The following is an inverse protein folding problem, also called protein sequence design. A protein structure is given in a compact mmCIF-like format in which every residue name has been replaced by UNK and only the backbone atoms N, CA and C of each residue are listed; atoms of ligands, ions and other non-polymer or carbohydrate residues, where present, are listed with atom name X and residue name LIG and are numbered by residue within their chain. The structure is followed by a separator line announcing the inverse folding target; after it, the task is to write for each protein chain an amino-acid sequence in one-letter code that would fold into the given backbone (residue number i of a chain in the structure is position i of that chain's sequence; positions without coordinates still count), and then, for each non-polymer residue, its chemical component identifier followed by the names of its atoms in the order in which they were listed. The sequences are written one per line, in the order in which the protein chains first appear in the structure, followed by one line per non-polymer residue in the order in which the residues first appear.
data_IF_951684937033
#
_entry.id   IF_951684937033
#
_cell.length_a   1.000
_cell.length_b   1.000
_cell.length_c   1.000
_cell.angle_alpha   90.00
_cell.angle_beta   90.00
_cell.angle_gamma   90.00
#
_symmetry.space_group_name_H-M   'P 1'
#
loop_
_entity.id
_entity.type
_entity.pdbx_description
1 polymer ?
#
# COMPACT_ATOMS: atom_id res chain seq x y z
N UNK A 1 45.36 -26.79 26.90
CA UNK A 1 46.44 -25.81 26.54
C UNK A 1 44.93 -25.35 26.18
N UNK A 2 45.66 -24.01 26.38
CA UNK A 2 45.36 -22.44 26.13
C UNK A 2 45.83 -22.01 24.61
N UNK A 3 45.07 -21.20 23.58
CA UNK A 3 45.17 -19.77 23.41
C UNK A 3 44.15 -19.24 22.71
N UNK A 4 43.26 -18.26 23.13
CA UNK A 4 42.92 -16.83 22.66
C UNK A 4 43.78 -16.06 21.12
N UNK A 5 43.45 -15.75 20.54
CA UNK A 5 43.79 -14.69 19.73
C UNK A 5 42.53 -14.27 18.80
N UNK A 6 42.88 -12.63 19.57
CA UNK A 6 41.94 -11.89 18.95
C UNK A 6 42.63 -10.73 17.63
N UNK A 7 41.90 -10.37 16.79
CA UNK A 7 42.44 -8.59 16.31
C UNK A 7 41.71 -7.85 15.94
N UNK A 8 41.96 -6.63 15.42
CA UNK A 8 41.01 -5.62 15.79
C UNK A 8 41.73 -5.17 14.57
N UNK A 9 40.38 -4.19 13.75
CA UNK A 9 41.27 -2.99 12.18
C UNK A 9 40.16 -2.10 12.04
N UNK A 10 40.71 -1.40 11.96
CA UNK A 10 40.25 0.52 11.55
C UNK A 10 40.63 0.54 10.04
N UNK A 11 39.54 1.33 10.02
CA UNK A 11 39.69 1.59 8.08
C UNK A 11 38.72 3.23 8.16
N UNK A 12 39.09 4.39 7.95
CA UNK A 12 40.72 4.83 6.93
C UNK A 12 40.05 5.75 6.42
N UNK A 13 39.44 7.25 6.28
CA UNK A 13 39.46 8.67 5.83
C UNK A 13 40.04 8.42 4.55
N UNK A 14 39.44 9.22 3.58
CA UNK A 14 40.01 10.13 2.38
C UNK A 14 39.30 11.36 2.44
N UNK A 15 40.47 12.22 2.29
CA UNK A 15 40.35 13.40 1.92
C UNK A 15 40.54 13.94 0.54
N UNK A 16 39.78 14.45 -0.64
CA UNK A 16 40.47 14.93 -1.81
C UNK A 16 40.68 16.06 -1.86
N UNK A 17 41.12 16.89 -2.42
CA UNK A 17 41.86 18.46 -3.02
C UNK A 17 42.67 18.24 -3.82
N UNK A 18 42.75 18.68 -5.40
CA UNK A 18 42.94 20.25 -5.93
C UNK A 18 42.92 20.35 -7.38
N UNK A 19 42.08 21.85 -7.93
CA UNK A 19 42.84 22.66 -8.81
C UNK A 19 42.45 21.93 -10.15
N UNK A 20 41.62 22.85 -11.44
CA UNK A 20 41.94 24.40 -11.39
C UNK A 20 41.15 24.19 -13.01
N UNK A 21 40.31 24.99 -13.06
CA UNK A 21 39.85 25.96 -14.33
C UNK A 21 40.22 26.07 -16.26
N UNK A 22 39.90 27.08 -16.59
CA UNK A 22 38.72 28.16 -16.70
C UNK A 22 38.13 28.29 -18.40
N UNK A 23 36.97 29.01 -17.75
CA UNK A 23 36.62 29.99 -18.78
C UNK A 23 35.97 31.19 -19.13
N UNK A 24 36.05 32.17 -19.83
CA UNK A 24 35.71 33.82 -19.54
C UNK A 24 33.90 33.52 -19.76
N UNK A 25 33.40 35.14 -19.78
CA UNK A 25 33.26 36.23 -19.66
C UNK A 25 31.92 36.68 -19.60
N UNK A 26 31.73 38.29 -19.15
CA UNK A 26 31.07 39.38 -18.88
C UNK A 26 29.78 39.06 -18.81
N UNK A 27 28.76 39.49 -18.30
CA UNK A 27 29.13 41.02 -17.64
C UNK A 27 27.86 41.83 -17.79
N UNK A 28 27.46 42.83 -16.09
CA UNK A 28 26.58 43.54 -15.88
C UNK A 28 25.05 43.32 -15.95
N UNK A 29 24.25 43.72 -15.03
CA UNK A 29 22.80 44.31 -14.13
C UNK A 29 22.68 45.70 -14.89
N UNK A 30 21.51 46.11 -15.23
CA UNK A 30 20.61 46.91 -14.26
C UNK A 30 19.26 46.84 -14.39
N UNK A 31 18.42 46.99 -13.57
CA UNK A 31 17.26 47.61 -12.77
C UNK A 31 16.27 48.48 -14.37
N UNK A 32 14.54 47.93 -13.63
CA UNK A 32 13.89 48.99 -13.15
C UNK A 32 12.47 48.74 -13.20
N UNK A 33 11.88 49.33 -12.46
CA UNK A 33 10.30 49.10 -11.89
C UNK A 33 9.34 49.70 -12.99
N UNK A 34 8.02 48.99 -13.10
CA UNK A 34 6.65 49.55 -13.26
C UNK A 34 5.70 48.76 -13.56
N UNK A 35 5.05 48.94 -12.05
CA UNK A 35 3.40 48.72 -12.23
C UNK A 35 3.14 50.25 -12.50
N UNK A 36 1.59 50.29 -13.59
CA UNK A 36 0.46 50.91 -12.90
C UNK A 36 -0.49 49.96 -13.83
N UNK A 37 -1.45 49.05 -13.15
CA UNK A 37 -3.07 49.35 -12.84
C UNK A 37 -4.03 49.99 -14.17
N UNK A 38 -4.83 49.37 -14.69
CA UNK A 38 -5.91 49.60 -15.22
C UNK A 38 -6.79 48.12 -15.95
N UNK A 39 -7.96 47.95 -15.91
CA UNK A 39 -8.89 48.21 -15.23
C UNK A 39 -10.01 46.64 -15.62
N UNK A 40 -10.75 46.54 -15.14
CA UNK A 40 -12.32 46.04 -15.18
C UNK A 40 -12.59 45.21 -16.59
N UNK A 41 -12.55 43.95 -16.48
CA UNK A 41 -14.18 42.93 -16.52
C UNK A 41 -14.10 42.26 -15.29
N UNK A 42 -15.31 41.99 -14.57
CA UNK A 42 -15.62 41.26 -13.29
C UNK A 42 -16.52 40.32 -13.84
N UNK A 43 -15.54 38.71 -14.28
CA UNK A 43 -16.67 37.91 -14.67
C UNK A 43 -17.15 36.56 -13.28
N UNK A 44 -18.38 37.25 -13.08
CA UNK A 44 -19.15 36.57 -11.47
C UNK A 44 -19.73 35.45 -11.89
N UNK A 45 -18.78 34.43 -12.42
CA UNK A 45 -19.18 33.22 -12.82
C UNK A 45 -19.45 32.39 -11.36
N UNK A 46 -20.81 32.25 -11.36
CA UNK A 46 -21.69 31.64 -9.75
C UNK A 46 -21.00 30.06 -9.99
N UNK A 47 -19.58 29.65 -9.60
CA UNK A 47 -19.48 28.52 -9.61
C UNK A 47 -20.19 27.82 -8.24
N UNK A 48 -21.68 27.17 -8.78
CA UNK A 48 -21.89 26.22 -7.64
C UNK A 48 -21.43 25.48 -7.02
N UNK A 49 -21.51 25.60 -5.55
CA UNK A 49 -20.94 24.75 -4.61
C UNK A 49 -21.01 23.45 -5.20
N UNK A 50 -20.31 22.42 -5.46
CA UNK A 50 -20.75 21.35 -6.24
C UNK A 50 -20.62 21.02 -4.35
N UNK A 51 -22.19 20.22 -3.61
CA UNK A 51 -21.89 19.55 -3.11
C UNK A 51 -20.96 18.85 -2.51
N UNK A 52 -20.29 18.83 -1.35
CA UNK A 52 -19.28 17.92 -0.52
C UNK A 52 -19.71 16.64 -0.97
N UNK A 53 -19.73 15.41 -1.56
CA UNK A 53 -19.93 14.33 -1.38
C UNK A 53 -19.38 13.74 -0.09
N UNK A 54 -20.26 13.50 0.96
CA UNK A 54 -19.34 13.35 1.88
C UNK A 54 -18.92 11.65 2.05
N UNK A 55 -17.53 11.98 1.45
CA UNK A 55 -16.91 10.82 1.76
C UNK A 55 -17.13 9.64 2.68
N UNK A 56 -17.17 8.62 2.19
CA UNK A 56 -17.43 7.52 3.14
C UNK A 56 -16.42 7.63 4.29
N UNK A 57 -15.97 8.24 5.60
CA UNK A 57 -15.23 8.11 6.28
C UNK A 57 -15.31 6.64 6.90
N UNK A 58 -14.81 5.62 6.60
CA UNK A 58 -14.46 4.47 6.68
C UNK A 58 -12.98 4.86 7.98
N UNK A 59 -13.95 5.45 9.11
CA UNK A 59 -12.83 5.29 10.55
C UNK A 59 -12.12 3.89 10.99
N UNK A 60 -12.43 2.96 10.11
CA UNK A 60 -12.41 1.92 11.32
C UNK A 60 -11.27 1.04 10.82
N UNK A 61 -10.51 0.19 11.59
CA UNK A 61 -9.79 -1.19 10.87
C UNK A 61 -10.79 -2.28 10.25
N UNK A 62 -9.57 -2.28 9.47
CA UNK A 62 -10.13 -3.68 8.00
C UNK A 62 -8.95 -4.43 7.61
N UNK A 63 -9.16 -5.82 7.49
CA UNK A 63 -8.46 -6.41 6.79
C UNK A 63 -8.80 -7.06 5.55
N UNK A 64 -8.09 -7.10 4.82
CA UNK A 64 -8.05 -6.98 3.16
C UNK A 64 -7.94 -8.46 2.48
N UNK A 65 -8.47 -8.97 1.47
CA UNK A 65 -7.64 -10.00 0.53
C UNK A 65 -7.78 -9.44 -1.07
N UNK A 66 -6.65 -8.68 -1.44
CA UNK A 66 -6.51 -8.55 -2.78
C UNK A 66 -6.20 -9.79 -3.48
N UNK A 67 -6.50 -9.96 -4.70
CA UNK A 67 -6.03 -11.01 -5.58
C UNK A 67 -5.33 -10.57 -6.71
N UNK A 68 -4.14 -10.58 -7.26
CA UNK A 68 -3.50 -10.30 -8.92
C UNK A 68 -4.03 -11.20 -10.05
N UNK A 69 -5.16 -10.42 -11.35
CA UNK A 69 -5.33 -10.66 -12.06
C UNK A 69 -4.34 -11.40 -13.25
N UNK A 70 -2.92 -11.22 -13.13
CA UNK A 70 -2.29 -11.39 -13.76
C UNK A 70 -1.38 -12.94 -13.52
N UNK A 71 -0.90 -13.01 -11.93
CA UNK A 71 -0.16 -13.70 -11.02
C UNK A 71 -1.27 -14.63 -10.47
N UNK A 72 -0.71 -15.82 -9.92
CA UNK A 72 -1.39 -16.94 -8.82
C UNK A 72 -1.07 -16.35 -7.40
N UNK A 73 -1.31 -15.05 -7.12
CA UNK A 73 -0.89 -14.48 -5.98
C UNK A 73 -2.15 -13.71 -5.30
N UNK A 74 -2.16 -13.78 -3.82
CA UNK A 74 -3.02 -13.40 -3.09
C UNK A 74 -1.90 -12.09 -1.88
N UNK A 75 -2.56 -11.38 -1.45
CA UNK A 75 -2.11 -10.53 -0.50
C UNK A 75 -3.06 -10.19 0.78
N UNK A 76 -2.72 -10.27 1.94
CA UNK A 76 -3.60 -9.55 2.82
C UNK A 76 -2.89 -8.83 3.90
N UNK A 77 -3.73 -7.68 4.08
CA UNK A 77 -3.12 -6.47 4.66
C UNK A 77 -4.28 -5.83 5.38
N UNK A 78 -3.48 -4.88 6.59
CA UNK A 78 -4.46 -4.27 7.42
C UNK A 78 -4.60 -2.26 6.86
N UNK A 79 -5.57 -2.23 6.84
CA UNK A 79 -5.60 -0.97 6.80
C UNK A 79 -7.19 -0.33 7.20
N UNK A 80 -7.10 1.64 7.89
CA UNK A 80 -8.29 1.81 7.52
C UNK A 80 -9.06 3.00 6.34
N UNK A 81 -8.37 2.39 5.60
CA UNK A 81 -8.28 3.07 3.89
C UNK A 81 -7.99 2.25 2.79
N UNK A 82 -9.26 1.27 3.12
CA UNK A 82 -8.96 0.42 1.91
C UNK A 82 -8.95 0.90 0.55
N UNK A 83 -9.83 2.38 -0.03
CA UNK A 83 -9.64 2.55 -1.41
C UNK A 83 -8.31 3.19 -1.14
N UNK A 84 -7.78 3.92 -0.42
CA UNK A 84 -6.62 4.53 -0.73
C UNK A 84 -5.41 3.31 -0.89
N UNK A 85 -5.36 2.53 -0.06
CA UNK A 85 -3.97 1.34 0.22
C UNK A 85 -4.52 0.37 -1.05
N UNK A 86 -5.56 0.61 -2.20
CA UNK A 86 -5.48 -0.30 -3.46
C UNK A 86 -4.97 0.44 -4.25
N UNK A 87 -5.32 1.93 -4.14
CA UNK A 87 -4.37 2.60 -5.26
C UNK A 87 -2.90 2.35 -5.67
N UNK A 88 -3.05 2.94 -4.17
CA UNK A 88 -1.36 2.52 -4.00
C UNK A 88 -0.62 1.10 -4.21
N UNK A 89 -1.53 -0.07 -3.87
CA UNK A 89 -1.46 -1.17 -4.49
C UNK A 89 -1.07 -1.24 -5.67
N UNK A 90 -1.90 -1.11 -6.88
CA UNK A 90 -1.92 -0.43 -8.00
C UNK A 90 -0.91 0.59 -8.37
N UNK A 91 -0.16 1.06 -7.79
CA UNK A 91 0.46 2.11 -8.42
C UNK A 91 0.01 3.78 -8.66
N UNK A 92 -1.16 3.81 -8.38
CA UNK A 92 -1.76 5.54 -8.76
C UNK A 92 -1.35 6.50 -7.71
N UNK A 93 -1.51 5.70 -6.51
CA UNK A 93 -0.88 6.68 -5.40
C UNK A 93 0.85 5.89 -5.23
N UNK A 94 1.45 7.09 -4.99
CA UNK A 94 2.89 6.74 -3.81
C UNK A 94 2.56 5.90 -2.43
N UNK A 95 3.54 5.24 -2.16
CA UNK A 95 3.61 4.71 -0.72
C UNK A 95 2.99 3.49 -1.00
N UNK A 96 3.36 2.80 -1.95
CA UNK A 96 2.94 1.51 -2.05
C UNK A 96 4.11 0.28 -2.10
N UNK A 97 4.09 -1.08 -1.39
CA UNK A 97 5.05 -1.86 -1.32
C UNK A 97 5.43 -2.29 -2.19
N UNK A 98 6.77 -2.11 -2.23
CA UNK A 98 7.66 -2.57 -3.66
C UNK A 98 6.84 -4.27 -4.16
N UNK A 99 6.86 -5.27 -3.31
CA UNK A 99 6.52 -6.46 -3.34
C UNK A 99 5.51 -6.59 -4.07
N UNK A 100 4.53 -5.13 -3.80
CA UNK A 100 2.94 -5.71 -4.58
C UNK A 100 3.34 -5.07 -5.92
N UNK A 101 4.16 -4.43 -6.48
CA UNK A 101 4.12 -3.76 -7.87
C UNK A 101 4.29 -5.03 -8.87
N UNK A 102 4.71 -6.31 -8.74
CA UNK A 102 5.21 -7.59 -9.91
C UNK A 102 3.53 -7.92 -9.94
N UNK A 103 2.66 -8.09 -9.18
CA UNK A 103 1.32 -8.24 -8.73
C UNK A 103 0.20 -7.72 -9.30
N UNK A 104 0.36 -6.06 -10.24
CA UNK A 104 -0.65 -5.60 -10.60
C UNK A 104 -1.03 -5.76 -11.62
N UNK A 105 -2.60 -5.51 -12.04
CA UNK A 105 -3.50 -5.18 -11.36
C UNK A 105 -3.89 -5.84 -10.64
N UNK A 106 -4.25 -5.37 -8.88
CA UNK A 106 -5.00 -5.85 -7.85
C UNK A 106 -6.37 -5.65 -7.63
N UNK A 107 -7.22 -6.46 -7.70
CA UNK A 107 -8.57 -6.35 -7.24
C UNK A 107 -8.80 -7.04 -5.56
N UNK A 108 -9.79 -6.27 -5.01
CA UNK A 108 -10.63 -6.86 -4.13
C UNK A 108 -11.43 -8.39 -4.29
N UNK A 109 -11.06 -8.92 -3.50
CA UNK A 109 -11.62 -10.58 -3.20
C UNK A 109 -12.37 -10.44 -1.77
N UNK A 110 -11.96 -9.93 -0.78
CA UNK A 110 -12.95 -9.99 0.11
C UNK A 110 -12.51 -8.97 0.95
N UNK A 111 -13.07 -8.21 1.67
CA UNK A 111 -12.75 -7.10 3.34
C UNK A 111 -13.40 -7.74 4.50
N UNK A 112 -13.15 -7.54 5.34
CA UNK A 112 -13.78 -7.77 6.59
C UNK A 112 -13.56 -6.14 7.57
N UNK A 113 -14.46 -5.63 8.24
CA UNK A 113 -14.71 -4.61 8.91
C UNK A 113 -15.37 -5.17 10.03
N UNK A 114 -14.95 -3.60 11.26
CA UNK A 114 -15.96 -4.28 12.50
C UNK A 114 -15.08 -4.47 13.24
N UNK A 115 -13.47 -4.28 13.72
CA UNK A 115 -12.60 -4.55 14.35
C UNK A 115 -12.26 -3.25 15.31
N UNK A 116 -12.62 -3.49 16.32
CA UNK A 116 -12.14 -2.75 17.60
C UNK A 116 -11.05 -1.59 17.45
N UNK A 117 -9.83 -2.22 17.60
CA UNK A 117 -8.52 -1.38 17.53
C UNK A 117 -7.69 -2.65 16.10
N UNK A 118 -6.75 -1.68 15.68
CA UNK A 118 -5.63 -2.09 15.35
C UNK A 118 -4.88 -3.52 15.40
N UNK A 119 -4.77 -3.76 16.60
CA UNK A 119 -4.11 -5.26 17.52
C UNK A 119 -4.76 -6.13 16.93
N UNK A 120 -6.27 -6.06 17.13
CA UNK A 120 -7.05 -7.06 16.93
C UNK A 120 -7.35 -7.70 15.73
N UNK A 121 -7.22 -6.40 14.62
CA UNK A 121 -6.95 -7.06 13.01
C UNK A 121 -5.71 -7.19 12.78
N UNK A 122 -4.33 -6.58 13.12
CA UNK A 122 -3.23 -7.37 12.87
C UNK A 122 -2.97 -9.10 13.51
N UNK A 123 -3.73 -9.26 14.21
CA UNK A 123 -3.78 -10.97 14.78
C UNK A 123 -4.68 -11.36 13.90
N UNK A 124 -5.64 -10.94 13.70
CA UNK A 124 -6.41 -11.64 12.47
C UNK A 124 -5.93 -12.08 11.51
N UNK A 125 -5.00 -10.74 10.81
CA UNK A 125 -4.37 -10.90 9.71
C UNK A 125 -3.24 -12.24 9.79
N UNK A 126 -2.68 -11.86 10.98
CA UNK A 126 -1.21 -13.04 11.35
C UNK A 126 -2.26 -14.69 11.39
N UNK A 127 -3.00 -14.46 12.23
CA UNK A 127 -3.80 -15.67 12.56
C UNK A 127 -4.37 -16.61 11.01
N UNK A 128 -5.10 -15.37 10.31
CA UNK A 128 -5.27 -15.82 8.80
C UNK A 128 -3.99 -16.62 7.87
N UNK A 129 -3.13 -15.58 7.82
CA UNK A 129 -1.89 -16.25 6.85
C UNK A 129 -1.38 -17.58 7.46
N UNK A 130 -1.09 -17.50 8.52
CA UNK A 130 -0.82 -18.91 9.76
C UNK A 130 -1.52 -20.06 9.40
N UNK A 131 -3.16 -19.79 9.54
CA UNK A 131 -3.73 -20.66 9.55
C UNK A 131 -4.07 -21.52 7.50
N UNK A 132 -3.68 -20.45 6.90
CA UNK A 132 -3.52 -20.41 5.24
C UNK A 132 -2.36 -21.15 4.68
N UNK A 133 -1.07 -21.00 5.36
CA UNK A 133 0.05 -21.94 5.23
C UNK A 133 0.05 -23.06 6.00
N UNK A 134 -0.69 -23.59 6.78
CA UNK A 134 -0.74 -24.72 7.90
C UNK A 134 -1.53 -25.73 6.59
N UNK A 135 -2.90 -25.43 6.11
CA UNK A 135 -3.64 -25.39 5.07
C UNK A 135 -2.82 -26.88 4.34
N UNK A 136 -2.88 -27.46 4.07
CA UNK A 136 -2.48 -28.49 3.09
C UNK A 136 -2.75 -27.74 1.75
N UNK A 137 -2.30 -27.73 0.79
CA UNK A 137 -2.75 -27.40 -0.54
C UNK A 137 -3.13 -28.76 -1.34
N UNK A 138 -3.96 -28.41 -1.73
CA UNK A 138 -4.70 -29.61 -2.48
C UNK A 138 -4.04 -29.78 -4.17
N UNK A 139 -3.01 -30.22 -4.57
CA UNK A 139 -2.17 -30.68 -5.31
C UNK A 139 -3.12 -31.38 -6.78
N UNK A 140 -3.41 -30.85 -7.52
CA UNK A 140 -4.04 -30.94 -8.77
C UNK A 140 -5.42 -31.38 -8.63
N UNK A 141 -6.36 -31.22 -8.79
CA UNK A 141 -7.89 -31.13 -9.89
C UNK A 141 -8.93 -30.51 -9.57
N UNK A 142 -9.43 -30.12 -10.41
CA UNK A 142 -10.49 -29.25 -10.80
C UNK A 142 -10.81 -27.71 -11.22
N UNK A 143 -11.80 -27.94 -11.92
CA UNK A 143 -11.96 -26.54 -12.78
C UNK A 143 -12.42 -25.16 -12.43
N UNK A 144 -11.91 -24.75 -10.86
CA UNK A 144 -12.07 -23.85 -10.47
C UNK A 144 -11.06 -22.30 -10.65
N UNK A 145 -12.24 -21.51 -11.08
CA UNK A 145 -11.41 -20.63 -11.69
C UNK A 145 -10.31 -19.57 -10.98
N UNK A 146 -10.54 -19.82 -9.51
CA UNK A 146 -9.11 -19.70 -8.68
C UNK A 146 -8.80 -20.33 -7.33
N UNK A 147 -8.00 -21.60 -7.63
CA UNK A 147 -8.03 -22.44 -6.47
C UNK A 147 -7.32 -21.73 -4.77
N UNK A 148 -6.28 -20.32 -5.25
CA UNK A 148 -6.07 -19.92 -4.70
C UNK A 148 -6.96 -18.93 -3.73
N UNK A 149 -8.22 -18.62 -4.40
CA UNK A 149 -8.54 -18.01 -3.32
C UNK A 149 -9.88 -18.90 -2.50
N UNK A 150 -10.25 -19.80 -3.28
CA UNK A 150 -10.78 -21.17 -2.10
C UNK A 150 -9.67 -21.40 -1.15
N UNK A 151 -8.95 -21.72 -1.25
CA UNK A 151 -7.56 -22.21 0.02
C UNK A 151 -7.71 -21.02 0.84
N UNK A 152 -7.66 -19.25 0.37
CA UNK A 152 -7.77 -18.61 1.38
C UNK A 152 -9.56 -18.19 1.80
N UNK A 153 -11.07 -18.76 1.00
CA UNK A 153 -11.75 -19.02 1.91
C UNK A 153 -11.48 -19.75 2.81
N UNK A 154 -11.77 -21.30 2.29
CA UNK A 154 -11.44 -21.81 3.41
C UNK A 154 -10.60 -21.70 4.30
N UNK A 155 -9.62 -21.34 4.72
CA UNK A 155 -8.71 -20.86 5.61
C UNK A 155 -9.04 -20.12 6.89
N UNK A 156 -10.25 -19.25 5.81
CA UNK A 156 -11.04 -17.46 6.32
C UNK A 156 -11.65 -18.30 7.83
N UNK A 157 -12.78 -19.44 6.96
CA UNK A 157 -13.33 -20.68 7.85
C UNK A 157 -13.03 -20.68 9.21
N UNK A 158 -12.01 -21.57 8.64
CA UNK A 158 -10.77 -21.85 9.73
C UNK A 158 -10.63 -21.23 10.89
N UNK A 159 -10.42 -19.84 10.59
CA UNK A 159 -10.05 -18.33 11.60
C UNK A 159 -11.57 -18.22 12.37
N UNK A 160 -12.34 -18.46 11.99
CA UNK A 160 -13.70 -18.35 12.49
C UNK A 160 -13.70 -19.00 13.41
N UNK A 161 -13.39 -20.80 13.76
CA UNK A 161 -13.80 -21.18 14.40
C UNK A 161 -12.82 -20.81 15.80
N UNK A 162 -11.51 -19.87 15.47
CA UNK A 162 -10.59 -19.67 16.55
C UNK A 162 -10.69 -19.03 17.09
N UNK A 163 -11.68 -17.95 16.80
CA UNK A 163 -11.53 -16.14 16.58
C UNK A 163 -12.50 -15.75 16.55
N UNK A 164 -13.55 -15.25 17.99
CA UNK A 164 -14.56 -14.68 17.66
C UNK A 164 -14.74 -13.58 17.07
N UNK A 165 -15.09 -13.68 15.93
CA UNK A 165 -15.43 -12.87 14.99
C UNK A 165 -17.26 -12.81 14.60
N UNK A 166 -18.00 -13.23 15.44
CA UNK A 166 -19.51 -12.98 14.97
C UNK A 166 -19.87 -11.70 14.68
N UNK A 167 -19.38 -10.12 15.41
CA UNK A 167 -19.39 -8.99 15.24
C UNK A 167 -18.67 -8.30 13.75
N UNK A 168 -17.77 -9.38 13.19
CA UNK A 168 -17.02 -8.80 11.83
C UNK A 168 -18.12 -8.97 10.94
N UNK A 169 -18.08 -7.58 9.85
CA UNK A 169 -18.80 -7.30 8.42
C UNK A 169 -17.89 -8.24 7.61
N UNK A 170 -17.68 -9.68 7.14
CA UNK A 170 -17.27 -10.14 6.03
C UNK A 170 -17.38 -9.98 4.00
N UNK A 171 -16.91 -9.23 3.78
CA UNK A 171 -17.69 -9.05 2.52
C UNK A 171 -16.77 -9.67 1.14
N UNK A 172 -17.23 -11.07 0.66
CA UNK A 172 -16.59 -11.44 -0.73
C UNK A 172 -17.18 -10.31 -2.09
N UNK A 173 -16.11 -10.33 -2.56
CA UNK A 173 -16.38 -10.02 -4.06
C UNK A 173 -16.48 -11.04 -4.80
N UNK A 174 -18.09 -11.02 -5.52
CA UNK A 174 -18.51 -12.20 -6.32
C UNK A 174 -18.00 -11.91 -7.96
N UNK A 175 -17.66 -11.02 -8.26
CA UNK A 175 -17.36 -10.84 -9.47
C UNK A 175 -16.10 -10.69 -10.10
N UNK A 176 -15.27 -11.34 -9.60
CA UNK A 176 -13.93 -12.24 -10.46
C UNK A 176 -14.61 -13.39 -11.09
N UNK A 177 -15.22 -13.17 -11.78
CA UNK A 177 -15.34 -14.28 -13.36
C UNK A 177 -14.57 -14.23 -14.15
#
# INVERSE_FOLDING_TARGET
MRLSTTLRSVKGSRSIHTKSTPASSAALSPSSLSSPSSSLLRNHHNKKRGGKQRRPKNVGWSVYLIVSSRLPRTYVGVTTNFLRRLKQHNGILKGGAKACSAGRPWTLACIIRGFKDRSEACEFESKWKSVSRRMPRKTKQDCAANPLLEHRRAALNCVGGLFDCSYLQIEWQSSLS
#
